data_IF_595531078203
#
_entry.id   IF_595531078203
#
_cell.length_a   1.000
_cell.length_b   1.000
_cell.length_c   1.000
_cell.angle_alpha   90.00
_cell.angle_beta   90.00
_cell.angle_gamma   90.00
#
_symmetry.space_group_name_H-M   'P 1'
#
loop_
_entity.id
_entity.type
_entity.pdbx_description
1 polymer ?
#
# COMPACT_ATOMS: atom_id res chain seq x y z
N UNK A 1 8.54 7.88 -9.03
CA UNK A 1 9.44 9.19 -8.39
C UNK A 1 8.89 9.45 -7.22
N UNK A 2 9.83 9.15 -6.26
CA UNK A 2 9.28 9.92 -4.62
C UNK A 2 8.88 11.33 -4.70
N UNK A 3 7.97 12.37 -4.27
CA UNK A 3 7.76 13.41 -4.30
C UNK A 3 8.53 13.83 -2.67
N UNK A 4 8.54 15.02 -2.28
CA UNK A 4 9.44 15.83 -1.71
C UNK A 4 8.39 15.64 -0.33
N UNK A 5 7.06 15.29 -0.35
CA UNK A 5 5.99 15.03 1.08
C UNK A 5 6.34 13.14 1.09
N UNK A 6 6.62 12.44 0.20
CA UNK A 6 7.33 11.04 0.36
C UNK A 6 8.08 11.02 0.93
N UNK A 7 9.48 12.30 0.94
CA UNK A 7 10.75 11.98 1.69
C UNK A 7 10.62 12.65 2.93
N UNK A 8 9.54 13.28 3.20
CA UNK A 8 9.49 13.85 4.79
C UNK A 8 8.84 12.54 4.94
N UNK A 9 7.43 11.96 4.85
CA UNK A 9 7.42 10.69 5.28
C UNK A 9 7.99 9.65 5.70
N UNK A 10 9.10 8.98 4.58
CA UNK A 10 10.02 8.38 4.99
C UNK A 10 11.11 9.03 6.62
N UNK A 11 11.68 10.27 6.48
CA UNK A 11 12.80 10.69 7.38
C UNK A 11 11.56 10.50 8.57
N UNK A 12 10.41 11.32 9.00
CA UNK A 12 9.86 11.30 9.97
C UNK A 12 8.86 10.04 10.58
N UNK A 13 8.81 9.17 9.72
CA UNK A 13 8.17 7.62 9.87
C UNK A 13 6.83 7.81 10.34
N UNK A 14 6.07 8.91 9.55
CA UNK A 14 5.05 9.35 9.95
C UNK A 14 3.87 8.10 9.90
N UNK A 15 2.58 8.19 10.15
CA UNK A 15 1.59 7.18 9.95
C UNK A 15 1.75 7.36 8.30
N UNK A 16 1.21 7.76 7.76
CA UNK A 16 1.73 6.90 5.92
C UNK A 16 2.77 6.31 5.70
N UNK A 17 4.07 6.73 6.23
CA UNK A 17 5.01 5.84 6.18
C UNK A 17 4.90 4.25 6.68
N UNK A 18 4.51 4.37 8.36
CA UNK A 18 4.11 3.38 9.25
C UNK A 18 3.14 2.40 8.14
N UNK A 19 1.91 3.10 7.67
CA UNK A 19 1.01 2.05 6.82
C UNK A 19 1.55 1.47 5.99
N UNK A 20 2.33 2.06 5.45
CA UNK A 20 3.27 1.08 4.06
C UNK A 20 4.08 0.29 4.55
N UNK A 21 4.69 0.54 5.29
CA UNK A 21 5.39 -0.38 6.01
C UNK A 21 4.54 -1.75 6.82
N UNK A 22 3.41 -1.45 7.46
CA UNK A 22 2.08 -2.40 7.96
C UNK A 22 2.23 -3.40 6.49
N UNK A 23 1.67 -2.57 5.41
CA UNK A 23 1.21 -3.23 4.21
C UNK A 23 2.45 -4.15 3.48
N UNK A 24 3.41 -3.72 3.55
CA UNK A 24 4.41 -4.51 3.38
C UNK A 24 4.75 -5.64 4.00
N UNK A 25 4.12 -5.75 5.27
CA UNK A 25 4.66 -6.95 6.16
C UNK A 25 3.39 -7.65 6.35
N UNK A 26 2.51 -7.25 5.52
CA UNK A 26 0.95 -8.07 5.63
C UNK A 26 0.43 -7.81 7.16
N UNK A 27 0.86 -6.97 7.80
CA UNK A 27 0.22 -6.63 8.92
C UNK A 27 -0.74 -5.22 8.94
N UNK A 28 -1.71 -5.37 8.01
CA UNK A 28 -2.57 -4.00 8.15
C UNK A 28 -3.33 -4.03 9.42
N UNK A 29 -3.95 -5.24 9.70
CA UNK A 29 -4.93 -5.07 10.65
C UNK A 29 -4.13 -3.96 12.12
N UNK A 30 -2.89 -3.89 12.04
CA UNK A 30 -2.47 -3.10 13.04
C UNK A 30 -2.14 -1.73 12.77
N UNK A 31 -3.03 -1.13 11.92
CA UNK A 31 -2.89 0.09 11.75
C UNK A 31 -4.24 0.26 12.38
N UNK A 32 -5.35 -0.67 12.66
CA UNK A 32 -6.76 -0.35 13.21
C UNK A 32 -6.52 0.07 14.93
N UNK A 33 -5.56 0.45 15.44
CA UNK A 33 -4.91 -0.14 16.86
C UNK A 33 -6.09 1.35 17.66
N UNK A 34 -6.56 2.26 17.13
CA UNK A 34 -6.99 3.44 17.25
C UNK A 34 -8.65 3.58 17.66
N UNK A 35 -8.95 2.75 16.59
CA UNK A 35 -10.63 2.79 16.39
C UNK A 35 -10.84 0.93 16.31
N UNK A 36 -11.33 0.37 16.92
CA UNK A 36 -12.05 -0.70 16.54
C UNK A 36 -13.17 -0.73 16.20
N UNK A 37 -14.19 0.00 15.50
CA UNK A 37 -15.16 0.63 15.19
C UNK A 37 -15.05 0.98 13.29
N UNK A 38 -13.87 1.46 13.36
CA UNK A 38 -13.65 1.83 12.08
C UNK A 38 -12.23 0.95 11.52
N UNK A 39 -12.31 0.01 10.53
CA UNK A 39 -11.53 -0.62 10.06
C UNK A 39 -10.55 0.37 8.93
N UNK A 40 -9.48 0.64 8.70
CA UNK A 40 -8.91 1.49 7.39
C UNK A 40 -8.56 0.63 6.40
N UNK A 41 -9.19 1.74 5.03
CA UNK A 41 -9.05 1.14 4.17
C UNK A 41 -7.83 1.45 3.56
N UNK A 42 -7.07 0.35 3.01
CA UNK A 42 -5.72 0.72 2.18
C UNK A 42 -6.76 1.60 0.84
N UNK A 43 -5.81 2.57 0.71
CA UNK A 43 -6.01 3.93 -0.64
C UNK A 43 -5.22 3.72 -1.99
N UNK A 44 -5.39 3.93 -2.31
CA UNK A 44 -4.67 4.41 -3.64
C UNK A 44 -2.85 4.82 -3.17
N UNK A 45 -2.98 6.09 -2.40
CA UNK A 45 -2.28 6.52 -1.98
C UNK A 45 -0.94 5.82 -1.37
N UNK A 46 -1.34 4.81 -0.47
CA UNK A 46 -0.66 3.47 0.08
C UNK A 46 -0.11 2.86 -0.90
N UNK A 47 -0.87 2.58 -2.11
CA UNK A 47 -0.54 1.31 -2.99
C UNK A 47 1.02 2.16 -3.68
N UNK A 48 0.61 3.72 -4.27
CA UNK A 48 1.60 4.60 -4.73
C UNK A 48 2.77 5.05 -4.05
N UNK A 49 2.96 4.94 -2.65
CA UNK A 49 3.65 5.17 -2.01
C UNK A 49 4.23 3.91 -1.95
N UNK A 50 3.80 2.62 -1.59
CA UNK A 50 4.59 1.57 -1.27
C UNK A 50 5.58 1.53 -2.83
N UNK A 51 4.63 1.14 -4.00
CA UNK A 51 5.62 1.58 -5.17
C UNK A 51 6.94 2.20 -5.33
N UNK A 52 6.22 3.74 -4.60
CA UNK A 52 7.36 4.56 -4.95
C UNK A 52 8.44 4.30 -3.92
N UNK A 53 8.24 3.83 -3.02
CA UNK A 53 9.93 3.61 -1.91
C UNK A 53 10.59 2.27 -2.76
N UNK A 54 9.72 1.00 -2.98
CA UNK A 54 10.22 0.07 -4.08
C UNK A 54 11.39 0.14 -5.12
N UNK A 55 10.58 1.33 -5.68
CA UNK A 55 11.21 2.09 -7.32
C UNK A 55 12.08 2.69 -6.77
N UNK A 56 12.48 3.26 -5.72
CA UNK A 56 13.62 4.03 -4.95
C UNK A 56 14.15 3.01 -4.33
N UNK A 57 14.40 1.90 -4.09
CA UNK A 57 15.12 0.65 -3.29
C UNK A 57 14.98 0.85 -1.81
N UNK A 58 14.02 1.37 -1.33
CA UNK A 58 14.44 1.96 0.05
C UNK A 58 13.58 1.21 1.04
N UNK A 59 12.65 0.47 0.31
CA UNK A 59 12.49 -1.21 1.08
C UNK A 59 12.41 -2.60 0.08
N UNK A 60 12.49 -4.10 0.31
CA UNK A 60 12.45 -4.92 -1.01
C UNK A 60 11.24 -4.49 -1.21
N UNK A 61 11.63 -4.73 -2.57
CA UNK A 61 10.25 -5.00 -3.58
C UNK A 61 9.45 -6.73 -3.40
N UNK A 62 8.48 -6.34 -3.07
CA UNK A 62 7.42 -7.53 -1.68
C UNK A 62 5.78 -7.67 -3.21
N UNK A 63 6.02 -6.34 -3.18
CA UNK A 63 4.33 -6.72 -4.19
C UNK A 63 4.42 -6.06 -5.66
N UNK A 64 4.65 -6.82 -6.28
CA UNK A 64 4.65 -6.54 -7.76
C UNK A 64 3.47 -6.08 -8.72
N UNK A 65 3.49 -4.84 -8.98
CA UNK A 65 2.38 -4.39 -9.17
C UNK A 65 2.02 -3.92 -11.34
N UNK A 66 2.97 -4.87 -11.60
CA UNK A 66 3.06 -5.30 -13.30
C UNK A 66 2.71 -6.71 -13.58
N UNK A 67 2.97 -7.49 -12.38
CA UNK A 67 2.34 -8.83 -12.81
C UNK A 67 0.86 -9.04 -12.75
N UNK A 68 0.55 -9.45 -13.47
CA UNK A 68 -1.29 -9.98 -12.93
C UNK A 68 -1.50 -10.88 -11.88
N UNK A 69 -0.82 -11.85 -11.98
CA UNK A 69 -0.60 -13.20 -10.86
C UNK A 69 -0.70 -12.60 -9.53
N UNK A 70 0.37 -11.85 -9.59
CA UNK A 70 1.21 -11.17 -8.03
C UNK A 70 -0.37 -10.16 -8.07
N UNK A 71 -0.80 -9.73 -8.52
CA UNK A 71 -1.89 -8.27 -8.35
C UNK A 71 -3.10 -9.25 -7.96
N UNK A 72 -3.71 -9.99 -8.80
CA UNK A 72 -4.51 -10.78 -8.33
C UNK A 72 -4.40 -11.86 -6.96
N UNK A 73 -3.38 -12.05 -6.65
CA UNK A 73 -2.98 -12.63 -5.33
C UNK A 73 -3.18 -11.89 -4.45
N UNK A 74 -2.80 -10.57 -4.53
CA UNK A 74 -2.45 -9.02 -3.28
C UNK A 74 -4.52 -8.98 -3.26
N UNK A 75 -4.81 -8.27 -4.48
CA UNK A 75 -6.73 -8.34 -4.69
C UNK A 75 -7.64 -9.82 -3.48
N UNK A 76 -6.91 -10.67 -3.91
CA UNK A 76 -8.04 -11.72 -3.02
C UNK A 76 -7.30 -11.81 -1.90
N UNK A 77 -5.93 -11.62 -1.59
CA UNK A 77 -5.66 -11.57 0.31
C UNK A 77 -6.22 -10.30 0.52
N UNK A 78 -6.66 -9.15 0.16
CA UNK A 78 -6.52 -7.73 0.66
C UNK A 78 -7.78 -7.15 0.50
N UNK A 79 -8.83 -7.64 -0.16
CA UNK A 79 -10.28 -7.22 -0.60
C UNK A 79 -10.80 -7.13 0.08
N UNK A 80 -11.16 -6.97 1.09
CA UNK A 80 -12.27 -6.56 2.09
C UNK A 80 -11.73 -5.36 2.78
N UNK A 81 -10.22 -4.79 2.99
CA UNK A 81 -9.58 -3.97 3.47
C UNK A 81 -8.93 -3.08 2.08
N UNK A 82 -9.45 -3.02 0.71
CA UNK A 82 -9.28 -2.12 -0.52
C UNK A 82 -10.61 -1.67 -0.38
N UNK A 83 -10.04 0.11 -0.51
CA UNK A 83 -11.19 0.55 -1.46
C UNK A 83 -11.39 0.37 -2.87
N UNK A 84 -12.35 0.26 -2.90
CA UNK A 84 -12.78 0.38 -4.56
C UNK A 84 -12.05 0.80 -5.83
N UNK A 85 -11.64 2.67 -5.12
CA UNK A 85 -10.61 2.91 -6.28
C UNK A 85 -9.09 1.96 -6.20
N UNK A 86 -8.64 2.11 -5.35
CA UNK A 86 -7.36 1.10 -4.58
C UNK A 86 -7.57 -0.35 -5.31
N UNK A 87 -8.40 -0.98 -6.37
CA UNK A 87 -9.36 -2.45 -6.59
C UNK A 87 -8.79 -1.79 -7.76
N UNK A 88 -9.52 -0.60 -8.53
CA UNK A 88 -9.38 -0.16 -9.84
C UNK A 88 -7.74 -0.11 -10.48
N UNK A 89 -7.32 0.82 -9.35
CA UNK A 89 -6.10 1.16 -9.95
C UNK A 89 -5.13 -0.10 -10.02
N UNK A 90 -5.09 -0.78 -9.15
CA UNK A 90 -4.54 -2.48 -9.16
C UNK A 90 -4.73 -2.98 -10.34
N UNK A 91 -6.11 -2.86 -10.71
CA UNK A 91 -6.51 -3.46 -12.47
C UNK A 91 -5.84 -3.01 -13.67
N UNK A 92 -6.24 -1.69 -13.59
CA UNK A 92 -6.22 -0.91 -14.91
C UNK A 92 -5.30 -1.15 -15.64
N UNK A 93 -4.18 -1.70 -16.21
CA UNK A 93 -2.77 -2.33 -16.52
C UNK A 93 -3.44 -3.32 -17.23
N UNK A 94 -4.42 -4.05 -16.92
CA UNK A 94 -5.12 -5.30 -16.95
C UNK A 94 -6.03 -5.59 -17.72
N UNK A 95 -6.46 -4.41 -18.42
CA UNK A 95 -7.77 -4.52 -18.97
C UNK A 95 -8.10 -4.69 -19.93
#
# INVERSE_FOLDING_TARGET
MLTASDCRSVIWHDARYQRAIKLLQDDWQSVDTGNPLMSELIMITDLQFVQALQSAKLVPEKIDFVNYTAVMRFLNQHRRVLSTASQQWLTQNFK
#
